data_IF_002130531880
#
_entry.id   IF_002130531880
#
_cell.length_a   1.000
_cell.length_b   1.000
_cell.length_c   1.000
_cell.angle_alpha   90.00
_cell.angle_beta   90.00
_cell.angle_gamma   90.00
#
_symmetry.space_group_name_H-M   'P 1'
#
loop_
_entity.id
_entity.type
_entity.pdbx_description
1 polymer ?
#
# COMPACT_ATOMS: atom_id res chain seq x y z
N UNK A 1 -20.74 -8.91 -72.03
CA UNK A 1 -21.58 -8.25 -71.11
C UNK A 1 -20.25 -8.91 -70.25
N UNK A 2 -19.56 -8.38 -69.02
CA UNK A 2 -18.99 -8.33 -67.87
C UNK A 2 -19.42 -7.76 -66.74
N UNK A 3 -19.49 -8.94 -66.15
CA UNK A 3 -20.03 -8.69 -64.43
C UNK A 3 -18.69 -8.57 -63.90
N UNK A 4 -18.59 -7.51 -63.89
CA UNK A 4 -17.93 -6.82 -62.14
C UNK A 4 -18.33 -7.05 -60.77
N UNK A 5 -17.06 -8.21 -60.21
CA UNK A 5 -17.24 -9.26 -58.98
C UNK A 5 -17.05 -7.73 -58.26
N UNK A 6 -17.62 -7.27 -57.01
CA UNK A 6 -18.17 -6.70 -56.09
C UNK A 6 -18.25 -7.29 -54.85
N UNK A 7 -16.98 -8.16 -54.65
CA UNK A 7 -16.77 -8.59 -53.23
C UNK A 7 -15.64 -8.65 -52.63
N UNK A 8 -14.64 -7.80 -52.08
CA UNK A 8 -14.45 -8.13 -50.51
C UNK A 8 -14.24 -6.90 -49.97
N UNK A 9 -14.84 -6.42 -49.53
CA UNK A 9 -14.85 -5.14 -48.20
C UNK A 9 -15.80 -5.46 -46.70
N UNK A 10 -16.28 -6.89 -46.59
CA UNK A 10 -16.78 -7.30 -45.33
C UNK A 10 -16.35 -7.53 -44.19
N UNK A 11 -14.53 -8.01 -43.93
CA UNK A 11 -14.43 -8.71 -43.03
C UNK A 11 -13.20 -7.82 -42.54
N UNK A 12 -13.28 -6.94 -41.55
CA UNK A 12 -12.12 -6.05 -41.12
C UNK A 12 -12.84 -5.18 -39.87
N UNK A 13 -14.06 -5.77 -39.66
CA UNK A 13 -14.90 -4.98 -38.43
C UNK A 13 -15.24 -5.57 -37.29
N UNK A 14 -13.85 -6.57 -36.58
CA UNK A 14 -14.33 -7.81 -35.62
C UNK A 14 -13.54 -7.54 -34.36
N UNK A 15 -12.46 -7.11 -34.43
CA UNK A 15 -11.48 -7.30 -33.55
C UNK A 15 -10.81 -6.11 -32.25
N UNK A 16 -12.05 -5.27 -32.60
CA UNK A 16 -11.72 -3.99 -31.25
C UNK A 16 -12.61 -3.72 -30.23
N UNK A 17 -12.39 -5.17 -29.12
CA UNK A 17 -12.91 -5.18 -28.30
C UNK A 17 -12.74 -5.79 -27.04
N UNK A 18 -11.95 -5.94 -26.90
CA UNK A 18 -11.01 -6.88 -25.58
C UNK A 18 -9.54 -6.10 -25.00
N UNK A 19 -9.83 -4.88 -25.13
CA UNK A 19 -8.54 -4.67 -24.22
C UNK A 19 -8.98 -3.35 -22.95
N UNK A 20 -9.34 -4.07 -21.97
CA UNK A 20 -9.50 -2.84 -20.77
C UNK A 20 -9.75 -3.55 -19.51
N UNK A 21 -9.86 -5.27 -19.11
CA UNK A 21 -10.79 -5.14 -17.42
C UNK A 21 -9.31 -6.11 -16.63
N UNK A 22 -8.28 -5.86 -17.38
CA UNK A 22 -7.21 -6.72 -16.64
C UNK A 22 -6.46 -5.94 -14.95
N UNK A 23 -6.55 -4.39 -15.14
CA UNK A 23 -5.74 -3.31 -14.54
C UNK A 23 -6.36 -3.15 -12.87
N UNK A 24 -7.75 -3.43 -12.69
CA UNK A 24 -8.82 -3.67 -11.94
C UNK A 24 -8.79 -4.93 -10.77
N UNK A 25 -8.17 -5.89 -11.26
CA UNK A 25 -8.64 -7.02 -10.49
C UNK A 25 -7.61 -7.62 -10.40
N UNK A 26 -5.94 -6.97 -10.40
CA UNK A 26 -4.45 -7.36 -9.60
C UNK A 26 -5.19 -6.82 -8.18
N UNK A 27 -5.42 -5.38 -8.38
CA UNK A 27 -5.27 -4.12 -7.69
C UNK A 27 -6.39 -4.55 -6.25
N UNK A 28 -7.20 -5.50 -6.52
CA UNK A 28 -8.14 -6.00 -5.79
C UNK A 28 -7.35 -7.16 -5.11
N UNK A 29 -7.08 -8.53 -5.46
CA UNK A 29 -6.82 -9.34 -5.47
C UNK A 29 -5.12 -8.90 -4.03
N UNK A 30 -4.41 -8.14 -4.75
CA UNK A 30 -3.35 -7.82 -3.26
C UNK A 30 -4.21 -6.52 -2.38
N UNK A 31 -4.70 -6.01 -2.42
CA UNK A 31 -5.66 -5.74 -1.18
C UNK A 31 -6.17 -6.53 -0.40
N UNK A 32 -7.05 -7.80 -0.72
CA UNK A 32 -7.68 -8.58 -0.38
C UNK A 32 -6.20 -9.74 0.35
N UNK A 33 -5.35 -9.93 -0.20
CA UNK A 33 -4.40 -10.86 0.50
C UNK A 33 -3.67 -9.86 1.14
N UNK A 34 -3.05 -8.57 1.17
CA UNK A 34 -2.62 -7.55 2.09
C UNK A 34 -3.47 -7.73 3.43
N UNK A 35 -5.16 -7.29 3.25
CA UNK A 35 -6.30 -7.24 4.37
C UNK A 35 -5.98 -8.74 5.74
N UNK A 36 -5.89 -9.89 4.63
CA UNK A 36 -6.00 -11.31 5.53
C UNK A 36 -4.79 -11.38 5.64
N UNK A 37 -3.72 -11.36 5.56
CA UNK A 37 -2.45 -11.90 5.93
C UNK A 37 -2.01 -10.57 7.03
N UNK A 38 -1.96 -9.33 6.67
CA UNK A 38 -2.02 -8.19 7.82
C UNK A 38 -2.16 -8.97 9.41
N UNK A 39 -1.71 -9.01 10.36
CA UNK A 39 -2.03 -8.86 11.59
C UNK A 39 -2.96 -7.54 12.52
N UNK A 40 -2.43 -6.69 12.10
CA UNK A 40 -2.82 -5.11 12.12
C UNK A 40 -2.84 -4.30 10.85
N UNK A 41 -3.95 -3.73 11.06
CA UNK A 41 -4.38 -2.49 9.60
C UNK A 41 -4.85 -1.55 10.23
N UNK A 42 -3.85 -0.20 9.98
CA UNK A 42 -4.09 0.84 10.91
C UNK A 42 -3.81 2.00 9.41
N UNK A 43 -4.71 3.26 9.84
CA UNK A 43 -4.32 4.59 8.98
C UNK A 43 -3.61 5.72 10.48
N UNK A 44 -3.16 6.17 10.13
CA UNK A 44 -2.11 7.01 11.24
C UNK A 44 -1.49 7.91 10.37
N UNK A 45 -0.43 8.83 10.72
CA UNK A 45 0.21 10.35 10.79
C UNK A 45 1.79 9.58 11.53
N UNK A 46 3.20 9.35 10.27
CA UNK A 46 4.20 9.70 11.36
C UNK A 46 4.63 10.35 12.23
N UNK A 47 4.83 10.43 13.25
CA UNK A 47 5.34 11.54 14.11
C UNK A 47 6.81 11.74 14.15
N UNK A 48 7.89 10.55 13.57
CA UNK A 48 9.07 10.43 13.63
C UNK A 48 9.84 9.34 13.58
N UNK A 49 10.64 9.79 13.15
CA UNK A 49 11.58 8.18 12.73
C UNK A 49 12.99 8.49 13.18
N UNK A 50 13.82 7.38 13.33
CA UNK A 50 15.41 7.76 14.48
C UNK A 50 15.98 6.24 13.58
N UNK A 51 16.84 6.26 12.92
CA UNK A 51 17.84 4.69 12.72
C UNK A 51 18.73 4.75 13.89
N UNK A 52 19.19 4.16 13.95
CA UNK A 52 19.99 3.01 14.66
C UNK A 52 21.62 1.59 13.99
N UNK A 53 22.34 1.55 14.77
CA UNK A 53 22.95 0.28 13.95
C UNK A 53 22.75 -0.75 14.79
N UNK A 54 22.42 -2.13 14.34
CA UNK A 54 22.13 -3.17 15.06
C UNK A 54 23.13 -3.54 16.35
N UNK A 55 23.46 -4.51 17.29
CA UNK A 55 23.96 -4.75 18.18
C UNK A 55 25.22 -4.96 17.74
N UNK A 56 25.74 -5.49 16.67
CA UNK A 56 26.95 -5.69 16.35
C UNK A 56 27.51 -4.99 15.22
N UNK A 57 26.87 -3.63 15.09
CA UNK A 57 26.97 -2.16 14.11
C UNK A 57 27.25 -3.12 12.74
N UNK A 58 26.72 -4.12 12.43
CA UNK A 58 26.65 -4.78 11.26
C UNK A 58 25.43 -4.10 10.21
N UNK A 59 24.20 -3.65 10.58
CA UNK A 59 23.55 -2.90 9.56
C UNK A 59 22.98 -2.35 10.33
N UNK A 60 21.91 -0.86 9.78
CA UNK A 60 21.28 -0.45 9.95
C UNK A 60 19.55 -0.38 10.25
N UNK A 61 18.83 0.09 11.39
CA UNK A 61 17.45 -0.17 11.45
C UNK A 61 17.12 1.20 11.23
N UNK A 62 15.85 1.89 11.44
CA UNK A 62 14.64 2.67 11.25
C UNK A 62 13.83 2.00 11.80
N UNK A 63 13.50 2.96 13.09
CA UNK A 63 11.66 2.95 13.62
C UNK A 63 11.39 3.93 13.32
N UNK A 64 10.49 3.56 12.90
CA UNK A 64 9.42 4.99 12.34
C UNK A 64 7.78 4.86 13.46
N UNK A 65 7.52 6.12 14.35
CA UNK A 65 6.65 6.07 14.65
C UNK A 65 5.42 6.35 14.13
N UNK A 66 4.21 5.84 14.33
CA UNK A 66 2.77 6.37 13.81
C UNK A 66 1.97 6.81 14.93
N UNK A 67 1.54 7.85 14.88
CA UNK A 67 0.28 8.48 16.16
C UNK A 67 -1.13 7.67 14.97
N UNK A 68 -1.55 6.62 15.65
CA UNK A 68 -2.72 5.94 15.16
C UNK A 68 -4.19 6.60 15.11
N UNK A 69 -4.37 7.02 14.44
CA UNK A 69 -6.04 7.69 13.71
C UNK A 69 -7.04 6.55 13.86
N UNK A 70 -6.91 5.74 13.17
CA UNK A 70 -7.77 4.43 13.28
C UNK A 70 -7.58 3.12 12.81
N UNK A 71 -7.87 2.16 13.49
CA UNK A 71 -7.47 1.02 13.63
C UNK A 71 -8.87 0.44 12.80
N UNK A 72 -7.90 -0.70 11.69
CA UNK A 72 -9.10 -1.24 10.77
C UNK A 72 -8.99 -2.94 11.03
N UNK A 73 -8.16 -2.97 11.42
CA UNK A 73 -7.85 -4.91 11.80
C UNK A 73 -6.94 -5.32 13.19
N UNK A 74 -6.89 -5.84 14.20
CA UNK A 74 -6.18 -5.68 15.36
C UNK A 74 -6.81 -5.27 16.55
N UNK A 75 -6.82 -6.13 17.67
CA UNK A 75 -7.24 -5.28 18.97
C UNK A 75 -5.75 -4.74 20.00
N UNK A 76 -5.64 -3.52 19.12
CA UNK A 76 -4.50 -2.78 19.93
C UNK A 76 -5.18 -1.22 20.27
N UNK A 77 -5.41 -1.04 21.60
CA UNK A 77 -5.82 0.24 22.18
C UNK A 77 -4.64 1.37 22.39
N UNK A 78 -3.60 1.20 21.59
CA UNK A 78 -2.31 2.04 21.78
C UNK A 78 -2.91 3.55 20.69
N UNK A 79 -2.57 4.80 21.20
CA UNK A 79 -2.32 5.77 19.82
C UNK A 79 -1.48 5.68 19.57
N UNK A 80 -0.01 4.64 19.16
CA UNK A 80 0.85 4.67 18.28
C UNK A 80 1.67 2.92 18.84
N UNK A 81 1.74 3.15 17.28
CA UNK A 81 2.57 1.67 17.04
C UNK A 81 4.22 2.17 16.18
N UNK A 82 5.05 1.15 16.77
CA UNK A 82 6.57 1.45 16.31
C UNK A 82 6.39 0.66 15.42
N UNK A 83 7.04 1.19 13.71
CA UNK A 83 7.32 0.22 12.52
C UNK A 83 8.83 -0.09 12.69
N UNK A 84 9.44 -1.06 12.67
CA UNK A 84 11.08 -1.19 12.48
C UNK A 84 11.13 -1.95 10.85
N UNK A 85 12.11 -1.28 9.79
CA UNK A 85 12.94 -1.83 8.71
C UNK A 85 14.03 -1.50 8.45
N UNK A 86 14.87 -2.17 7.87
CA UNK A 86 16.31 -2.18 7.45
C UNK A 86 16.16 -1.54 6.84
N UNK A 87 17.59 -0.17 7.02
CA UNK A 87 17.90 0.30 6.28
C UNK A 87 17.96 2.20 6.78
N UNK A 88 18.49 3.13 6.54
CA UNK A 88 18.41 4.48 7.02
C UNK A 88 20.01 4.97 6.91
N UNK A 89 19.70 6.09 7.79
CA UNK A 89 21.48 6.22 7.49
C UNK A 89 21.69 6.94 9.34
N UNK A 90 23.12 7.11 9.45
CA UNK A 90 23.68 7.00 10.68
C UNK A 90 24.96 8.20 10.71
N UNK A 91 25.01 9.18 10.77
CA UNK A 91 26.43 9.29 11.33
C UNK A 91 27.03 9.46 9.50
N UNK A 92 26.28 10.15 8.46
CA UNK A 92 26.52 10.57 7.24
C UNK A 92 26.65 8.70 6.59
N UNK A 93 26.35 7.36 7.32
CA UNK A 93 26.68 6.28 6.51
C UNK A 93 25.26 5.71 6.30
N UNK A 94 24.49 6.00 5.06
CA UNK A 94 23.49 4.88 5.00
C UNK A 94 23.46 3.75 4.05
N UNK A 95 22.43 2.81 4.34
CA UNK A 95 21.45 1.98 4.09
C UNK A 95 20.60 1.89 3.43
N UNK A 96 20.53 1.63 2.22
CA UNK A 96 19.50 1.08 1.30
C UNK A 96 19.03 -0.31 0.92
N UNK A 97 17.82 -0.65 1.46
CA UNK A 97 16.93 -1.83 0.81
C UNK A 97 16.18 -1.85 -0.20
N UNK A 98 16.23 -2.12 -1.16
CA UNK A 98 14.95 -2.30 -2.16
C UNK A 98 13.70 -3.23 -1.94
N UNK A 99 12.66 -2.50 -2.16
CA UNK A 99 11.61 -3.03 -1.93
C UNK A 99 11.12 -3.21 -0.17
N UNK A 100 11.78 -2.40 0.49
CA UNK A 100 11.69 -1.46 2.07
C UNK A 100 10.58 -0.59 1.82
N UNK A 101 9.59 -0.08 2.75
CA UNK A 101 8.92 1.08 2.89
C UNK A 101 9.51 1.78 3.62
N UNK A 102 9.35 2.74 2.74
CA UNK A 102 10.02 4.18 3.16
C UNK A 102 8.97 5.34 3.97
N UNK A 103 9.53 5.57 4.91
CA UNK A 103 8.68 6.46 5.62
C UNK A 103 9.04 7.83 5.77
N UNK A 104 8.06 9.06 5.69
CA UNK A 104 8.67 10.02 6.05
C UNK A 104 7.84 11.26 7.10
N UNK A 105 8.28 12.18 8.00
CA UNK A 105 7.70 12.63 8.87
C UNK A 105 6.63 13.68 8.62
N UNK A 106 5.43 13.71 9.36
CA UNK A 106 4.33 14.28 9.12
C UNK A 106 3.34 13.13 8.30
N UNK A 107 4.03 11.95 7.14
CA UNK A 107 3.45 11.62 6.05
C UNK A 107 1.92 10.47 6.51
N UNK A 108 1.15 10.93 6.13
CA UNK A 108 -0.54 10.01 6.37
C UNK A 108 -0.27 9.11 5.51
N UNK A 109 -0.29 7.92 6.80
CA UNK A 109 -0.39 6.38 5.67
C UNK A 109 -1.52 5.68 6.28
N UNK A 110 -2.15 4.54 5.23
CA UNK A 110 -2.74 3.25 5.88
C UNK A 110 -1.66 2.09 5.39
N UNK A 111 -1.98 1.12 6.72
CA UNK A 111 -0.14 0.15 6.70
C UNK A 111 -0.89 -1.11 6.83
N UNK A 112 -0.48 -2.08 6.77
CA UNK A 112 -0.40 -3.30 6.72
C UNK A 112 0.55 -3.87 7.47
N UNK A 113 0.26 -4.35 8.75
CA UNK A 113 1.32 -4.74 9.77
C UNK A 113 1.72 -6.18 10.40
N UNK A 114 2.51 -6.86 10.30
CA UNK A 114 2.88 -8.21 11.30
C UNK A 114 3.46 -7.70 12.19
N UNK A 115 3.19 -8.33 13.01
CA UNK A 115 3.69 -8.45 15.05
C UNK A 115 5.38 -8.84 14.33
N UNK A 116 6.61 -8.17 15.21
CA UNK A 116 7.66 -8.79 15.26
C UNK A 116 8.12 -8.54 16.52
N UNK A 117 9.33 -8.94 17.07
CA UNK A 117 10.12 -8.85 17.87
C UNK A 117 10.15 -7.40 18.66
N UNK A 118 10.05 -6.21 18.23
CA UNK A 118 10.39 -5.23 18.75
C UNK A 118 9.29 -4.04 18.38
N UNK A 119 7.81 -4.71 18.20
CA UNK A 119 6.97 -3.83 17.53
C UNK A 119 6.52 -4.56 16.47
N UNK A 120 6.32 -3.96 15.30
CA UNK A 120 5.56 -4.12 14.50
C UNK A 120 6.51 -4.10 12.52
N UNK A 121 6.46 -4.82 11.79
CA UNK A 121 6.92 -4.80 10.44
C UNK A 121 6.00 -4.25 9.55
N UNK A 122 6.29 -3.62 8.48
CA UNK A 122 5.41 -3.63 6.88
C UNK A 122 5.34 -5.29 6.42
N UNK A 123 4.35 -5.85 6.39
CA UNK A 123 3.86 -6.31 5.97
C UNK A 123 4.17 -6.19 4.05
N UNK A 124 4.75 -7.46 3.64
CA UNK A 124 4.38 -7.53 1.79
C UNK A 124 5.64 -6.22 1.27
N UNK A 125 6.74 -5.60 2.51
CA UNK A 125 7.57 -4.62 2.24
C UNK A 125 7.29 -2.97 1.94
N UNK A 126 7.14 -2.72 0.66
CA UNK A 126 6.46 -1.38 0.27
C UNK A 126 5.41 -1.52 -0.23
N UNK A 127 4.68 -2.49 -0.71
CA UNK A 127 3.15 -2.69 -1.23
C UNK A 127 2.34 -2.68 0.27
N UNK A 128 2.56 -3.12 1.56
CA UNK A 128 2.01 -3.09 2.32
C UNK A 128 2.08 -1.30 3.11
N UNK A 129 2.35 -0.58 2.66
CA UNK A 129 2.19 0.79 2.92
C UNK A 129 1.63 1.58 1.79
N UNK A 130 0.13 2.25 2.19
CA UNK A 130 0.01 3.04 1.16
C UNK A 130 0.16 4.37 1.58
N UNK A 131 0.36 5.66 0.79
CA UNK A 131 0.46 7.02 1.11
C UNK A 131 -0.68 7.46 0.96
N UNK A 132 -0.93 8.65 2.04
CA UNK A 132 -2.61 9.16 2.02
C UNK A 132 -1.87 10.42 1.79
N UNK A 133 -2.60 11.16 0.36
CA UNK A 133 -1.99 12.78 0.20
C UNK A 133 -3.62 13.50 0.00
N UNK A 134 -4.06 14.48 0.22
CA UNK A 134 -5.17 15.32 -0.03
C UNK A 134 -5.26 15.64 -1.40
N UNK A 135 -6.53 15.29 -2.00
CA UNK A 135 -7.01 16.05 -2.95
C UNK A 135 -6.72 17.37 -3.54
N UNK A 136 -6.01 18.41 -3.97
CA UNK A 136 -6.12 19.91 -4.12
C UNK A 136 -7.48 20.35 -4.18
N UNK A 137 -8.18 19.69 -5.23
CA UNK A 137 -9.85 20.35 -5.44
C UNK A 137 -10.58 19.90 -4.84
N UNK A 138 -10.83 18.73 -4.25
CA UNK A 138 -11.99 18.74 -3.18
C UNK A 138 -11.68 18.39 -1.72
N UNK A 139 -10.15 18.26 -1.21
CA UNK A 139 -9.62 18.40 -0.17
C UNK A 139 -9.84 16.69 0.11
N UNK A 140 -10.51 15.58 -0.02
CA UNK A 140 -10.80 14.50 -0.03
C UNK A 140 -9.17 13.82 0.26
N UNK A 141 -9.18 13.17 1.20
CA UNK A 141 -8.23 11.97 1.41
C UNK A 141 -7.96 10.42 0.08
N UNK A 142 -7.06 10.90 -0.53
CA UNK A 142 -6.88 10.04 -1.95
C UNK A 142 -5.87 8.95 -1.18
N UNK A 143 -5.28 8.17 -1.86
CA UNK A 143 -3.83 7.79 -2.23
C UNK A 143 -3.27 8.31 -3.95
N UNK A 144 -1.76 7.65 -4.09
CA UNK A 144 -1.34 8.58 -5.02
C UNK A 144 -1.79 8.05 -6.31
N UNK A 145 -2.26 7.17 -6.28
CA UNK A 145 -3.11 6.75 -7.18
C UNK A 145 -4.81 7.16 -7.35
N UNK A 146 -4.53 7.98 -6.89
CA UNK A 146 -6.21 9.01 -7.14
C UNK A 146 -6.93 8.21 -6.61
N UNK A 147 -7.12 6.79 -5.40
CA UNK A 147 -8.14 5.98 -4.99
C UNK A 147 -9.00 6.86 -3.85
N UNK A 148 -10.08 6.79 -3.25
CA UNK A 148 -10.65 7.22 -2.08
C UNK A 148 -10.20 6.46 -0.95
N UNK A 149 -9.72 7.33 0.23
CA UNK A 149 -9.15 6.36 1.48
C UNK A 149 -10.65 6.15 2.15
N UNK A 150 -11.81 6.58 1.99
CA UNK A 150 -12.94 5.75 2.85
C UNK A 150 -13.32 4.31 1.63
N UNK A 151 -13.12 4.32 0.01
CA UNK A 151 -13.25 3.52 -0.89
C UNK A 151 -12.28 2.42 0.08
N UNK A 152 -10.88 2.06 0.25
CA UNK A 152 -10.16 0.91 0.68
C UNK A 152 -10.62 0.33 2.24
N UNK A 153 -10.94 1.94 2.61
CA UNK A 153 -11.66 1.06 4.32
C UNK A 153 -12.71 0.62 4.02
N UNK A 154 -13.44 0.57 3.40
CA UNK A 154 -15.12 0.34 3.10
C UNK A 154 -14.60 -1.58 2.56
N UNK A 155 -13.60 -1.55 1.46
CA UNK A 155 -13.17 -2.84 0.83
C UNK A 155 -12.01 -3.51 1.94
N UNK A 156 -11.51 -3.23 2.50
CA UNK A 156 -10.90 -3.58 4.03
C UNK A 156 -11.30 -4.52 4.98
N UNK A 157 -12.74 -3.77 5.22
CA UNK A 157 -13.88 -4.11 6.07
C UNK A 157 -14.75 -4.82 6.05
N UNK A 158 -15.25 -5.22 4.60
CA UNK A 158 -15.56 -6.61 3.73
C UNK A 158 -15.09 -7.47 3.59
N UNK A 159 -14.18 -7.44 3.75
CA UNK A 159 -12.81 -8.80 3.44
C UNK A 159 -12.84 -8.96 4.40
N UNK A 160 -12.50 -8.25 6.20
CA UNK A 160 -12.59 -8.90 7.16
C UNK A 160 -14.14 -9.78 7.63
N UNK A 161 -15.35 -9.13 7.20
CA UNK A 161 -16.57 -9.48 7.72
C UNK A 161 -17.05 -10.92 6.80
N UNK A 162 -16.20 -11.11 5.57
CA UNK A 162 -16.80 -11.95 4.89
C UNK A 162 -15.94 -13.10 5.00
N UNK A 163 -15.29 -13.10 6.31
CA UNK A 163 -14.01 -14.48 6.41
C UNK A 163 -14.41 -15.42 7.75
N UNK A 164 -15.92 -14.76 8.12
CA UNK A 164 -16.40 -16.05 9.01
C UNK A 164 -17.87 -16.46 8.49
#
# INVERSE_FOLDING_TARGET
>A
MKVKSLFPFLLTILFSGFISIAFPQQSEAKLKQLTTNADVIVTGKVSGKTSSWNMDKTRIYTEASLQVDEYLKGNNTGNSVVITYPGGEVNGIGELYTHMPKFENNEDVLVFLKKDVKGYKVFDGEEGKIQIIKDAKTGEKITSSNVRINYLKTKIKNYLSNRN
#
